data_IF_684355734817
#
_entry.id   IF_684355734817
#
_cell.length_a   1.000
_cell.length_b   1.000
_cell.length_c   1.000
_cell.angle_alpha   90.00
_cell.angle_beta   90.00
_cell.angle_gamma   90.00
#
_symmetry.space_group_name_H-M   'P 1'
#
loop_
_entity.id
_entity.type
_entity.pdbx_description
1 polymer ?
#
# COMPACT_ATOMS: atom_id res chain seq x y z
N UNK A 1 37.42 -18.43 50.22
CA UNK A 1 37.71 -19.24 48.50
C UNK A 1 36.23 -18.95 48.33
N UNK A 2 35.52 -18.29 47.12
CA UNK A 2 34.31 -18.36 47.15
C UNK A 2 34.14 -19.68 46.11
N UNK A 3 33.18 -19.61 46.19
CA UNK A 3 32.22 -20.56 44.81
C UNK A 3 31.18 -19.98 44.86
N UNK A 4 30.92 -18.90 43.55
CA UNK A 4 29.23 -18.58 43.16
C UNK A 4 28.71 -19.57 42.07
N UNK A 5 28.01 -19.49 42.45
CA UNK A 5 26.32 -19.41 41.47
C UNK A 5 26.72 -20.56 39.96
N UNK A 6 25.95 -21.65 39.31
CA UNK A 6 25.00 -21.08 38.18
C UNK A 6 24.01 -22.07 38.30
N UNK A 7 22.47 -21.41 38.14
CA UNK A 7 21.47 -22.16 37.82
C UNK A 7 21.01 -22.13 36.59
N UNK A 8 20.33 -22.87 35.44
CA UNK A 8 19.69 -22.73 33.98
C UNK A 8 20.26 -22.07 33.04
N UNK A 9 20.99 -22.61 32.23
CA UNK A 9 20.36 -22.06 30.70
C UNK A 9 20.44 -23.23 29.93
N UNK A 10 19.12 -23.08 28.79
CA UNK A 10 18.38 -23.59 27.94
C UNK A 10 19.68 -23.80 26.83
N UNK A 11 19.47 -25.34 26.14
CA UNK A 11 20.59 -25.84 25.34
C UNK A 11 20.07 -24.86 23.81
N UNK A 12 21.11 -24.20 23.20
CA UNK A 12 21.41 -24.31 21.77
C UNK A 12 22.61 -23.85 21.35
N UNK A 13 23.04 -24.79 21.01
CA UNK A 13 24.25 -24.91 20.26
C UNK A 13 23.89 -25.78 18.87
N UNK A 14 24.48 -25.37 17.77
CA UNK A 14 25.29 -25.51 16.91
C UNK A 14 23.67 -26.31 15.88
N UNK A 15 23.39 -24.89 14.99
CA UNK A 15 22.91 -25.21 13.86
C UNK A 15 23.30 -24.37 13.10
N UNK A 16 24.27 -25.72 12.63
CA UNK A 16 24.99 -25.16 11.23
C UNK A 16 24.05 -25.05 9.97
N UNK A 17 23.64 -24.14 9.13
CA UNK A 17 23.01 -24.06 8.24
C UNK A 17 23.68 -24.00 6.69
N UNK A 18 23.92 -25.21 6.30
CA UNK A 18 24.52 -25.28 5.05
C UNK A 18 23.69 -25.13 4.08
N UNK A 19 23.47 -23.88 3.28
CA UNK A 19 22.80 -23.35 2.52
C UNK A 19 23.31 -24.00 1.28
N UNK A 20 23.18 -24.59 -0.02
CA UNK A 20 24.08 -25.02 -1.14
C UNK A 20 24.84 -23.24 -2.23
N UNK A 21 25.65 -23.54 -2.53
CA UNK A 21 26.43 -22.49 -3.21
C UNK A 21 25.66 -22.65 -4.25
N UNK A 22 24.78 -21.46 -4.77
CA UNK A 22 24.17 -21.20 -6.16
C UNK A 22 25.77 -20.87 -7.10
N UNK A 23 26.00 -21.73 -8.04
CA UNK A 23 26.82 -21.19 -8.74
C UNK A 23 26.43 -20.12 -9.74
N UNK A 24 27.54 -18.88 -9.30
CA UNK A 24 27.19 -17.75 -10.59
C UNK A 24 26.88 -18.84 -11.83
N UNK A 25 26.56 -18.42 -12.76
CA UNK A 25 26.40 -19.11 -14.07
C UNK A 25 26.96 -18.14 -15.27
N UNK A 26 28.13 -18.19 -15.63
CA UNK A 26 28.57 -17.45 -16.49
C UNK A 26 27.55 -17.04 -17.90
N UNK A 27 27.15 -16.08 -17.82
CA UNK A 27 26.32 -15.63 -19.17
C UNK A 27 27.17 -14.24 -20.06
N UNK A 28 27.96 -14.96 -20.39
CA UNK A 28 28.51 -13.14 -21.54
C UNK A 28 29.76 -12.59 -20.97
N UNK A 29 30.58 -13.32 -20.92
CA UNK A 29 32.02 -12.90 -21.11
C UNK A 29 32.44 -13.03 -22.64
N UNK A 30 32.09 -12.02 -23.76
CA UNK A 30 33.12 -11.33 -24.78
C UNK A 30 32.63 -10.68 -25.80
N UNK A 31 32.89 -9.63 -25.27
CA UNK A 31 32.80 -7.96 -26.07
C UNK A 31 33.93 -7.31 -25.62
N UNK A 32 35.02 -7.25 -26.69
CA UNK A 32 36.12 -6.00 -26.91
C UNK A 32 35.70 -4.86 -27.05
N UNK A 33 35.83 -4.07 -26.37
CA UNK A 33 35.36 -2.22 -26.74
C UNK A 33 36.32 -1.66 -26.84
N UNK A 34 35.86 -1.08 -28.77
CA UNK A 34 37.10 -0.08 -29.73
C UNK A 34 37.49 0.49 -28.51
N UNK A 35 38.57 0.99 -28.43
CA UNK A 35 39.35 2.03 -28.00
C UNK A 35 39.13 2.97 -28.90
N UNK A 36 38.66 4.16 -28.13
CA UNK A 36 38.36 5.58 -29.25
C UNK A 36 38.44 6.67 -28.18
N UNK A 37 39.40 7.57 -28.15
CA UNK A 37 38.76 8.64 -28.07
C UNK A 37 38.73 9.63 -27.54
N UNK A 38 39.41 10.28 -26.32
CA UNK A 38 39.65 11.31 -25.47
C UNK A 38 38.79 12.51 -26.50
N UNK A 39 37.41 12.89 -26.12
CA UNK A 39 36.20 14.15 -26.18
C UNK A 39 35.54 13.83 -25.23
N UNK A 40 35.44 15.52 -24.28
CA UNK A 40 34.43 14.83 -23.10
C UNK A 40 33.33 16.00 -23.90
N UNK A 41 32.26 15.18 -24.35
CA UNK A 41 30.58 15.89 -24.24
C UNK A 41 30.22 16.05 -23.06
N UNK A 42 30.25 17.37 -22.14
CA UNK A 42 29.48 17.62 -21.11
C UNK A 42 27.78 17.86 -21.74
N UNK A 43 26.91 16.30 -21.44
CA UNK A 43 25.82 17.04 -21.42
C UNK A 43 25.24 16.23 -20.16
N UNK A 44 24.97 16.43 -18.77
CA UNK A 44 24.26 15.26 -18.10
C UNK A 44 22.63 15.01 -18.43
N UNK A 45 22.43 13.72 -18.63
CA UNK A 45 21.33 13.19 -19.34
C UNK A 45 20.18 13.18 -17.99
N UNK A 46 20.35 13.39 -16.76
CA UNK A 46 19.06 13.93 -16.35
C UNK A 46 19.46 14.66 -15.03
N UNK A 47 18.50 15.96 -14.54
CA UNK A 47 18.91 16.64 -13.55
C UNK A 47 19.01 16.16 -12.41
N UNK A 48 20.41 16.31 -11.60
CA UNK A 48 20.65 16.38 -10.43
C UNK A 48 19.44 16.97 -9.32
N UNK A 49 18.60 16.27 -8.85
CA UNK A 49 17.86 16.89 -8.11
C UNK A 49 18.20 16.76 -6.84
N UNK A 50 18.86 17.85 -6.03
CA UNK A 50 19.46 18.18 -4.73
C UNK A 50 18.13 17.85 -4.31
N UNK A 51 18.08 17.17 -3.05
CA UNK A 51 17.17 16.75 -2.08
C UNK A 51 17.34 18.18 -0.78
N UNK A 52 15.94 18.82 -1.13
CA UNK A 52 15.71 20.32 -0.30
C UNK A 52 15.69 19.76 1.26
N UNK A 53 16.01 18.87 1.56
CA UNK A 53 15.89 18.28 2.96
C UNK A 53 16.41 18.39 4.05
N UNK A 54 17.58 18.81 4.31
CA UNK A 54 18.80 18.92 5.46
C UNK A 54 18.21 20.18 6.16
N UNK A 55 17.38 20.68 6.16
CA UNK A 55 17.27 22.11 6.77
C UNK A 55 16.13 21.79 7.87
N UNK A 56 15.62 20.73 7.87
CA UNK A 56 14.55 20.55 9.13
C UNK A 56 13.79 19.62 9.98
N UNK A 57 15.20 18.90 10.71
CA UNK A 57 15.77 17.51 11.53
C UNK A 57 15.27 18.35 12.90
N UNK A 58 14.88 18.82 13.34
CA UNK A 58 13.78 19.75 14.73
C UNK A 58 12.40 19.49 14.56
N UNK A 59 12.23 18.38 15.26
CA UNK A 59 10.52 18.48 15.58
C UNK A 59 9.51 17.48 14.49
N UNK A 60 9.92 16.50 14.70
CA UNK A 60 8.11 15.61 14.12
C UNK A 60 8.28 14.48 14.81
N UNK A 61 7.15 14.75 15.74
CA UNK A 61 6.69 13.63 17.06
C UNK A 61 6.25 12.47 15.68
N UNK A 62 6.51 11.13 15.83
CA UNK A 62 6.43 9.78 15.77
C UNK A 62 7.73 9.79 14.43
N UNK A 63 8.48 9.20 14.66
CA UNK A 63 8.95 8.34 13.00
C UNK A 63 8.25 7.30 12.34
N UNK A 64 7.32 7.66 11.33
CA UNK A 64 7.06 7.05 10.52
C UNK A 64 8.15 6.06 10.07
N UNK A 65 8.33 4.63 10.02
CA UNK A 65 9.56 3.31 9.22
C UNK A 65 9.76 4.05 8.16
N UNK A 66 8.79 4.63 7.65
CA UNK A 66 8.80 5.55 5.95
C UNK A 66 9.67 6.31 6.08
N UNK A 67 9.87 7.21 6.93
CA UNK A 67 10.91 8.42 7.27
C UNK A 67 11.85 8.31 7.40
N UNK A 68 12.83 7.54 6.58
CA UNK A 68 13.95 7.04 7.17
C UNK A 68 14.93 7.58 5.60
N UNK A 69 16.35 7.29 5.65
CA UNK A 69 17.32 7.58 4.42
C UNK A 69 17.26 7.08 3.29
N UNK A 70 16.06 6.02 3.20
CA UNK A 70 16.06 5.28 2.23
C UNK A 70 14.65 5.12 1.44
N UNK A 71 13.78 6.49 1.85
CA UNK A 71 12.37 6.58 1.63
C UNK A 71 12.10 6.63 0.30
N UNK A 72 13.03 7.57 -0.52
CA UNK A 72 12.78 7.39 -2.24
C UNK A 72 13.49 5.66 -2.51
N UNK A 73 14.32 5.43 -1.93
CA UNK A 73 14.39 3.50 -2.93
C UNK A 73 13.17 2.98 -2.34
N UNK A 74 12.72 3.28 -1.08
CA UNK A 74 11.49 2.58 -0.76
C UNK A 74 10.87 2.52 -1.20
N UNK A 75 10.32 4.20 -2.06
CA UNK A 75 9.25 4.35 -2.78
C UNK A 75 9.26 4.18 -4.21
N UNK A 76 10.76 3.68 -5.20
CA UNK A 76 11.13 3.62 -6.29
C UNK A 76 10.47 2.17 -6.11
N UNK A 77 10.90 0.95 -5.11
CA UNK A 77 10.87 -0.27 -5.29
C UNK A 77 9.23 -0.36 -5.14
N UNK A 78 8.37 0.13 -4.34
CA UNK A 78 6.67 -0.04 -4.39
C UNK A 78 6.39 0.13 -5.20
N UNK A 79 6.87 1.27 -6.18
CA UNK A 79 5.98 1.39 -7.57
C UNK A 79 6.55 0.44 -8.25
N UNK A 80 7.71 -0.01 -8.54
CA UNK A 80 8.11 -1.00 -9.48
C UNK A 80 7.54 -2.33 -9.19
N UNK A 81 7.29 -2.97 -8.04
CA UNK A 81 6.89 -3.73 -7.70
C UNK A 81 5.16 -3.63 -8.03
N UNK A 82 4.52 -2.61 -7.90
CA UNK A 82 3.40 -1.90 -8.24
C UNK A 82 2.99 -2.72 -10.01
N UNK A 83 3.85 -2.09 -10.27
CA UNK A 83 3.62 -2.51 -12.17
C UNK A 83 3.75 -3.79 -12.27
N UNK A 84 4.43 -4.67 -11.62
CA UNK A 84 4.31 -6.34 -11.50
C UNK A 84 3.01 -6.93 -11.01
N UNK A 85 1.98 -6.03 -10.75
CA UNK A 85 0.88 -6.50 -10.49
C UNK A 85 0.14 -7.54 -11.74
N UNK A 86 -0.71 -8.20 -11.29
CA UNK A 86 -1.68 -9.14 -12.06
C UNK A 86 -2.77 -8.06 -12.49
N UNK A 87 -2.34 -7.49 -13.57
CA UNK A 87 -3.49 -6.98 -14.56
C UNK A 87 -4.87 -7.81 -14.01
N UNK A 88 -5.87 -7.11 -13.41
CA UNK A 88 -7.24 -7.22 -12.95
C UNK A 88 -8.33 -7.07 -14.22
N UNK A 89 -9.13 -7.88 -14.86
CA UNK A 89 -9.56 -7.86 -16.02
C UNK A 89 -11.54 -7.55 -15.86
N UNK A 90 -11.76 -7.88 -14.75
CA UNK A 90 -13.12 -7.54 -13.47
C UNK A 90 -14.14 -8.62 -14.51
N UNK A 91 -13.92 -9.14 -15.54
CA UNK A 91 -14.45 -9.83 -16.67
C UNK A 91 -15.63 -11.17 -16.21
N UNK A 92 -15.44 -11.86 -14.91
CA UNK A 92 -16.31 -12.67 -14.36
C UNK A 92 -16.89 -12.29 -13.56
N UNK A 93 -18.31 -13.00 -13.96
CA UNK A 93 -19.47 -12.97 -13.38
C UNK A 93 -19.73 -13.39 -12.07
N UNK A 94 -18.79 -13.55 -11.36
CA UNK A 94 -18.62 -13.67 -9.97
C UNK A 94 -18.24 -12.36 -9.42
N UNK A 95 -17.74 -11.33 -9.98
CA UNK A 95 -17.20 -9.64 -9.50
C UNK A 95 -19.12 -9.44 -8.90
N UNK A 96 -20.32 -9.86 -9.26
CA UNK A 96 -21.54 -9.52 -8.66
C UNK A 96 -21.59 -9.63 -7.15
N UNK A 97 -20.65 -10.66 -6.95
CA UNK A 97 -20.42 -11.10 -5.32
C UNK A 97 -19.95 -10.23 -4.36
N UNK A 98 -18.75 -9.53 -5.34
CA UNK A 98 -17.48 -9.26 -4.69
C UNK A 98 -18.23 -8.09 -3.53
N UNK A 99 -19.21 -7.33 -3.43
CA UNK A 99 -19.52 -6.24 -2.65
C UNK A 99 -19.87 -7.11 -1.36
N UNK A 100 -20.45 -8.61 -1.15
CA UNK A 100 -20.87 -9.35 -0.49
C UNK A 100 -19.79 -9.37 0.17
N UNK A 101 -18.25 -10.44 -0.52
CA UNK A 101 -17.35 -10.57 -0.17
C UNK A 101 -16.59 -9.43 0.92
N UNK A 102 -16.23 -8.54 0.04
CA UNK A 102 -15.82 -7.07 0.68
C UNK A 102 -16.55 -6.94 2.12
N UNK A 103 -17.68 -6.95 2.37
CA UNK A 103 -18.75 -6.46 3.69
C UNK A 103 -17.75 -8.03 4.84
N UNK A 104 -17.63 -9.14 4.21
CA UNK A 104 -17.53 -10.27 4.79
C UNK A 104 -15.67 -9.91 5.12
N UNK A 105 -14.71 -9.53 4.61
CA UNK A 105 -13.72 -9.33 4.62
C UNK A 105 -13.69 -8.12 5.89
N UNK A 106 -14.57 -6.72 5.41
CA UNK A 106 -14.15 -5.77 6.74
C UNK A 106 -14.37 -6.67 7.99
N UNK A 107 -15.59 -6.83 8.07
CA UNK A 107 -16.22 -7.62 9.27
C UNK A 107 -15.18 -8.61 9.89
N UNK A 108 -14.40 -9.16 8.78
CA UNK A 108 -13.10 -10.29 9.17
C UNK A 108 -11.86 -9.85 10.11
N UNK A 109 -11.48 -8.22 9.12
CA UNK A 109 -10.33 -7.20 9.52
C UNK A 109 -10.72 -6.71 10.94
N UNK A 110 -12.30 -6.40 11.28
CA UNK A 110 -12.35 -5.50 12.30
C UNK A 110 -12.53 -6.40 13.78
N UNK A 111 -13.07 -7.12 13.28
CA UNK A 111 -13.14 -8.53 14.57
C UNK A 111 -11.75 -8.74 15.15
N UNK A 112 -10.43 -9.41 14.21
CA UNK A 112 -8.99 -9.62 13.68
C UNK A 112 -8.25 -8.14 14.54
N UNK A 113 -8.68 -7.27 14.31
CA UNK A 113 -7.88 -5.63 14.37
C UNK A 113 -6.73 -5.94 13.22
N UNK A 114 -6.97 -6.29 12.08
CA UNK A 114 -5.61 -5.97 10.75
C UNK A 114 -5.98 -5.25 10.25
N UNK A 115 -4.78 -4.59 9.88
CA UNK A 115 -4.75 -3.36 9.05
C UNK A 115 -5.22 -3.39 7.60
N UNK A 116 -5.37 -1.94 7.39
CA UNK A 116 -5.41 -1.50 6.01
C UNK A 116 -5.36 -1.79 4.96
N UNK A 117 -3.43 -2.27 5.07
CA UNK A 117 -3.01 -2.51 3.84
C UNK A 117 -3.13 -4.34 3.74
N UNK A 118 -3.27 -5.17 5.02
CA UNK A 118 -4.05 -6.43 5.15
C UNK A 118 -5.45 -6.64 4.23
N UNK A 119 -6.38 -6.06 4.55
CA UNK A 119 -7.74 -5.95 3.71
C UNK A 119 -7.78 -5.32 2.36
N UNK A 120 -6.39 -4.39 2.01
CA UNK A 120 -6.51 -4.05 0.82
C UNK A 120 -5.89 -5.25 0.08
N UNK A 121 -5.01 -5.92 0.51
CA UNK A 121 -4.35 -7.25 -0.46
C UNK A 121 -5.25 -8.16 -0.28
N UNK A 122 -6.23 -8.58 0.99
CA UNK A 122 -7.05 -9.56 0.48
C UNK A 122 -7.79 -9.29 -0.33
N UNK A 123 -8.30 -8.25 -0.47
CA UNK A 123 -9.39 -7.39 -2.09
C UNK A 123 -8.63 -7.74 -3.22
N UNK A 124 -7.51 -7.48 -3.37
CA UNK A 124 -6.70 -7.45 -4.52
C UNK A 124 -6.23 -9.28 -4.58
N UNK A 125 -5.62 -10.09 -4.14
CA UNK A 125 -5.81 -11.84 -4.45
C UNK A 125 -7.09 -12.42 -4.54
N UNK A 126 -8.29 -11.70 -4.07
CA UNK A 126 -9.37 -12.47 -4.07
C UNK A 126 -10.38 -12.03 -5.67
N UNK A 127 -9.47 -10.72 -6.01
CA UNK A 127 -10.12 -10.15 -7.35
C UNK A 127 -9.60 -11.13 -8.30
N UNK A 128 -8.03 -11.25 -8.19
CA UNK A 128 -7.19 -12.09 -9.09
C UNK A 128 -7.63 -13.51 -8.97
N UNK A 129 -8.27 -14.07 -7.94
CA UNK A 129 -8.25 -15.18 -7.96
C UNK A 129 -10.00 -15.38 -8.50
N UNK A 130 -10.65 -14.56 -8.55
CA UNK A 130 -11.97 -14.82 -9.14
C UNK A 130 -12.13 -14.05 -11.19
N UNK A 131 -11.25 -13.52 -11.32
CA UNK A 131 -10.70 -13.00 -12.95
C UNK A 131 -10.03 -14.62 -13.54
N UNK A 132 -9.53 -15.38 -12.75
CA UNK A 132 -8.18 -16.40 -12.84
C UNK A 132 -9.25 -17.53 -13.60
N UNK A 133 -9.89 -18.10 -11.79
CA UNK A 133 -10.74 -18.91 -11.62
C UNK A 133 -12.56 -18.76 -11.35
N UNK A 134 -12.85 -19.90 -12.02
CA UNK A 134 -14.68 -20.21 -11.91
C UNK A 134 -15.16 -20.66 -11.33
N UNK A 135 -15.59 -20.45 -9.53
CA UNK A 135 -15.58 -20.70 -7.98
C UNK A 135 -16.71 -21.01 -7.89
N UNK A 136 -17.65 -22.25 -7.69
CA UNK A 136 -19.13 -21.91 -7.34
C UNK A 136 -19.25 -21.03 -5.80
N UNK A 137 -20.32 -20.85 -6.15
CA UNK A 137 -21.01 -19.26 -5.23
C UNK A 137 -21.00 -19.77 -3.69
N UNK A 138 -20.97 -21.57 -3.13
CA UNK A 138 -21.04 -21.90 -1.99
C UNK A 138 -19.24 -21.78 -1.44
N UNK A 139 -18.43 -21.53 -2.33
CA UNK A 139 -17.04 -21.53 -1.87
C UNK A 139 -16.55 -20.33 -2.08
N UNK A 140 -17.33 -19.43 -2.27
CA UNK A 140 -16.57 -17.82 -2.45
C UNK A 140 -16.12 -17.28 -1.16
N UNK A 141 -16.78 -17.63 0.12
CA UNK A 141 -16.41 -17.09 1.11
C UNK A 141 -15.38 -17.65 1.64
N UNK A 142 -15.07 -18.99 1.45
CA UNK A 142 -14.11 -19.98 2.44
C UNK A 142 -13.08 -19.16 1.22
N UNK A 143 -12.92 -18.79 0.06
CA UNK A 143 -12.06 -18.15 -1.17
C UNK A 143 -11.49 -16.42 -0.18
N UNK A 144 -12.34 -15.92 0.12
CA UNK A 144 -12.49 -14.53 0.20
C UNK A 144 -11.58 -14.56 1.75
N UNK A 145 -12.13 -15.64 2.96
CA UNK A 145 -11.32 -15.74 3.81
C UNK A 145 -9.91 -16.01 4.24
N UNK A 146 -9.55 -17.15 2.82
CA UNK A 146 -8.04 -17.71 2.71
C UNK A 146 -7.52 -16.72 2.66
N UNK A 147 -7.90 -15.56 1.40
CA UNK A 147 -7.28 -14.57 1.02
C UNK A 147 -6.69 -13.31 2.24
N UNK A 148 -7.62 -13.52 3.11
CA UNK A 148 -7.70 -12.55 4.29
C UNK A 148 -6.41 -13.41 5.25
N UNK A 149 -6.65 -14.33 5.69
CA UNK A 149 -5.58 -15.30 5.92
C UNK A 149 -4.14 -15.07 5.54
N UNK A 150 -4.04 -15.49 4.27
CA UNK A 150 -2.75 -15.06 3.19
C UNK A 150 -2.03 -13.47 3.14
N UNK A 151 -2.90 -12.61 2.96
CA UNK A 151 -2.28 -11.34 3.42
C UNK A 151 -2.52 -10.69 4.77
N UNK A 152 -2.75 -11.35 5.79
CA UNK A 152 -2.51 -11.22 7.44
C UNK A 152 -1.66 -12.21 7.60
N UNK A 153 -0.90 -13.37 7.04
CA UNK A 153 0.22 -13.33 7.12
C UNK A 153 1.36 -12.81 6.70
N UNK A 154 1.35 -12.18 5.46
CA UNK A 154 2.85 -11.08 4.76
C UNK A 154 2.95 -9.89 5.88
N UNK A 155 1.43 -9.56 6.36
CA UNK A 155 1.19 -7.61 6.20
C UNK A 155 1.31 -7.78 8.07
N UNK A 156 1.04 -8.83 8.46
CA UNK A 156 0.81 -8.71 10.80
C UNK A 156 1.99 -8.97 10.69
N UNK A 157 2.31 -9.09 12.17
CA UNK A 157 3.00 -9.99 12.87
C UNK A 157 2.50 -11.23 12.95
N UNK A 158 3.23 -12.62 13.09
CA UNK A 158 2.83 -13.85 12.85
C UNK A 158 1.98 -13.98 14.40
N UNK A 159 1.74 -13.51 15.56
CA UNK A 159 0.80 -13.17 16.66
C UNK A 159 -0.60 -12.95 16.39
N UNK A 160 -0.75 -12.25 15.12
CA UNK A 160 -1.96 -11.30 14.94
C UNK A 160 -2.70 -12.04 14.19
N UNK A 161 -1.96 -13.17 13.11
CA UNK A 161 -2.50 -13.74 12.05
C UNK A 161 -3.34 -14.70 12.51
N UNK A 162 -4.50 -14.36 11.76
CA UNK A 162 -5.94 -15.17 11.95
C UNK A 162 -5.59 -16.71 11.84
N UNK A 163 -6.11 -17.48 12.17
CA UNK A 163 -6.48 -19.43 12.12
C UNK A 163 -7.38 -19.92 11.49
N UNK A 164 -7.37 -20.87 10.47
CA UNK A 164 -8.45 -21.27 9.89
C UNK A 164 -9.78 -21.22 11.05
N UNK A 165 -9.76 -22.21 11.59
CA UNK A 165 -11.14 -22.19 12.85
C UNK A 165 -11.35 -21.36 13.30
N UNK A 166 -10.24 -19.91 13.05
CA UNK A 166 -11.23 -18.70 14.08
C UNK A 166 -12.00 -18.03 12.77
N UNK A 167 -11.75 -17.82 11.70
CA UNK A 167 -11.94 -17.65 10.17
C UNK A 167 -13.34 -18.09 9.68
N UNK A 168 -13.15 -19.40 10.04
CA UNK A 168 -14.23 -20.50 10.38
C UNK A 168 -15.65 -20.16 11.11
N UNK A 169 -15.45 -19.84 11.92
CA UNK A 169 -16.79 -19.29 12.81
C UNK A 169 -17.58 -18.11 12.60
N UNK A 170 -17.07 -17.25 11.50
CA UNK A 170 -17.69 -16.15 11.22
C UNK A 170 -18.25 -16.24 10.00
N UNK A 171 -19.01 -17.75 9.47
CA UNK A 171 -19.31 -18.37 8.46
C UNK A 171 -20.05 -19.47 9.15
N UNK A 172 -20.14 -19.97 9.91
CA UNK A 172 -20.89 -21.02 10.74
C UNK A 172 -20.54 -22.10 10.96
N UNK A 173 -18.95 -22.23 10.68
CA UNK A 173 -18.40 -24.03 10.91
C UNK A 173 -18.73 -24.31 9.60
N UNK A 174 -18.81 -24.34 8.43
CA UNK A 174 -19.32 -24.57 7.21
C UNK A 174 -18.14 -25.16 6.48
N UNK A 175 -17.41 -24.74 6.66
CA UNK A 175 -16.06 -25.48 6.24
C UNK A 175 -14.69 -26.26 6.75
N UNK A 176 -14.27 -27.36 6.30
CA UNK A 176 -13.14 -27.74 7.08
C UNK A 176 -11.66 -27.20 6.99
N UNK A 177 -10.96 -27.76 7.90
CA UNK A 177 -9.35 -26.63 7.71
C UNK A 177 -8.83 -27.23 6.14
N UNK A 178 -9.05 -28.73 5.95
CA UNK A 178 -8.45 -28.98 4.61
C UNK A 178 -8.93 -28.69 3.60
N UNK A 179 -10.22 -27.90 3.20
CA UNK A 179 -10.56 -27.15 2.37
C UNK A 179 -10.28 -25.71 2.35
N UNK A 180 -9.60 -25.14 3.67
CA UNK A 180 -8.84 -23.36 3.33
C UNK A 180 -7.65 -24.20 3.11
N UNK A 181 -6.84 -25.57 3.29
CA UNK A 181 -5.37 -25.77 2.94
C UNK A 181 -5.44 -25.82 1.38
N UNK A 182 -6.23 -26.26 0.71
CA UNK A 182 -6.50 -26.34 -0.80
C UNK A 182 -6.96 -24.91 -1.29
N UNK A 183 -7.89 -24.08 -0.92
CA UNK A 183 -8.09 -22.85 -1.01
C UNK A 183 -6.67 -22.13 -1.11
N UNK A 184 -6.03 -22.27 -0.18
CA UNK A 184 -5.12 -21.44 0.25
C UNK A 184 -3.55 -21.80 -0.73
N UNK A 185 -3.30 -22.99 -1.25
CA UNK A 185 -2.78 -23.87 -2.30
C UNK A 185 -3.11 -22.73 -3.69
N UNK A 186 -4.01 -22.97 -3.40
CA UNK A 186 -4.79 -22.48 -4.93
C UNK A 186 -4.34 -20.82 -5.21
N UNK A 187 -4.33 -20.19 -4.03
CA UNK A 187 -4.45 -18.77 -4.56
C UNK A 187 -3.10 -18.63 -4.51
N UNK A 188 -1.79 -19.06 -3.60
CA UNK A 188 -0.36 -18.80 -3.33
C UNK A 188 0.42 -19.47 -4.91
N UNK A 189 -0.12 -20.57 -5.69
CA UNK A 189 0.01 -20.89 -6.99
C UNK A 189 -0.35 -20.06 -8.16
N UNK A 190 -1.62 -19.20 -7.85
CA UNK A 190 -2.53 -18.57 -9.34
C UNK A 190 -1.03 -17.03 -8.96
N UNK A 191 -0.66 -16.90 -7.75
CA UNK A 191 0.00 -15.35 -7.79
C UNK A 191 1.59 -16.03 -8.02
N UNK A 192 1.56 -17.28 -7.92
CA UNK A 192 3.37 -17.55 -8.19
C UNK A 192 4.45 -17.68 -6.99
N UNK A 193 3.79 -17.50 -5.75
CA UNK A 193 3.74 -16.93 -4.47
C UNK A 193 4.51 -15.41 -4.47
N UNK A 194 4.05 -14.83 -5.35
CA UNK A 194 4.36 -13.33 -5.29
C UNK A 194 3.75 -12.51 -4.95
N UNK A 195 3.69 -12.44 -3.76
CA UNK A 195 2.11 -11.93 -3.10
C UNK A 195 2.54 -10.25 -2.52
N UNK A 196 3.88 -10.27 -2.56
CA UNK A 196 4.35 -8.71 -1.78
C UNK A 196 3.88 -7.87 -2.97
N UNK A 197 3.24 -7.05 -2.93
CA UNK A 197 2.59 -6.24 -3.95
C UNK A 197 1.65 -5.06 -4.01
N UNK A 198 2.23 -3.70 -3.51
CA UNK A 198 1.84 -2.73 -3.04
C UNK A 198 -0.24 -2.21 -2.71
N UNK A 199 -0.63 -1.42 -2.58
CA UNK A 199 -1.77 -1.69 -2.31
C UNK A 199 -1.51 0.25 -2.22
N UNK A 200 -3.12 0.61 -2.74
CA UNK A 200 -3.88 2.09 -2.64
C UNK A 200 -3.56 1.99 -0.59
N UNK A 201 -3.79 0.96 0.07
CA UNK A 201 -3.38 1.57 1.78
C UNK A 201 -1.68 1.70 1.44
N UNK A 202 -0.65 0.90 0.59
CA UNK A 202 0.45 0.72 1.17
C UNK A 202 0.95 2.24 0.71
N UNK A 203 0.47 2.87 -0.53
CA UNK A 203 1.02 4.57 -0.82
C UNK A 203 0.34 5.00 0.37
N UNK A 204 -1.02 4.75 0.61
CA UNK A 204 -1.52 5.75 1.92
C UNK A 204 -1.10 5.70 2.99
N UNK A 205 -0.43 4.72 3.41
CA UNK A 205 0.34 5.14 4.56
C UNK A 205 1.37 5.58 4.35
N UNK A 206 2.84 5.38 3.11
CA UNK A 206 3.90 6.11 2.83
C UNK A 206 3.42 7.41 2.82
N UNK A 207 2.81 8.12 2.16
CA UNK A 207 2.04 9.58 1.61
C UNK A 207 1.59 10.43 3.05
N UNK A 208 1.18 9.38 4.10
CA UNK A 208 0.24 10.07 4.80
C UNK A 208 0.79 11.08 5.90
N UNK A 209 2.18 10.78 6.06
CA UNK A 209 3.14 11.61 6.66
C UNK A 209 3.53 13.31 5.88
N UNK A 210 3.42 12.89 4.24
CA UNK A 210 3.91 13.76 3.49
C UNK A 210 2.99 14.51 1.98
N UNK A 211 1.85 13.99 2.91
CA UNK A 211 0.46 14.91 1.39
C UNK A 211 0.81 15.93 1.58
N UNK A 212 1.34 16.94 2.56
CA UNK A 212 1.41 18.42 3.03
C UNK A 212 2.80 19.03 3.25
N UNK A 213 3.45 20.05 2.86
CA UNK A 213 4.46 20.67 3.11
C UNK A 213 4.15 21.74 4.10
N UNK A 214 5.34 22.14 4.79
CA UNK A 214 4.75 23.62 5.66
C UNK A 214 5.19 25.19 4.73
N UNK A 215 5.22 24.71 3.69
CA UNK A 215 5.07 25.83 2.52
C UNK A 215 3.88 25.74 1.89
N UNK A 216 3.23 24.41 1.51
CA UNK A 216 1.91 24.07 1.14
C UNK A 216 1.21 25.03 2.02
N UNK A 217 1.06 24.38 3.47
CA UNK A 217 0.48 25.39 4.89
C UNK A 217 0.11 27.21 4.64
N UNK A 218 1.56 27.01 4.28
CA UNK A 218 1.61 28.65 4.16
C UNK A 218 0.91 29.58 2.95
N UNK A 219 1.16 28.94 1.99
CA UNK A 219 0.19 29.34 0.91
C UNK A 219 -1.43 29.44 1.11
N UNK A 220 -1.76 28.06 1.78
CA UNK A 220 -3.19 27.84 2.19
C UNK A 220 -3.61 29.21 3.07
N UNK A 221 -2.81 29.35 3.95
CA UNK A 221 -3.12 30.77 4.12
C UNK A 221 -2.88 32.01 4.08
N UNK A 222 -2.21 31.99 2.85
CA UNK A 222 -1.99 33.04 2.15
C UNK A 222 -3.77 33.26 1.25
N UNK A 223 -3.69 32.43 0.54
CA UNK A 223 -5.05 32.18 -0.04
C UNK A 223 -6.45 31.99 0.69
N UNK A 224 -6.50 31.94 2.29
CA UNK A 224 -7.48 31.65 2.98
C UNK A 224 -7.70 33.41 3.57
N UNK A 225 -6.52 34.00 3.72
CA UNK A 225 -6.25 35.71 3.85
C UNK A 225 -6.95 36.38 3.21
N UNK A 226 -6.26 35.98 1.87
CA UNK A 226 -6.58 37.24 0.74
C UNK A 226 -7.77 37.39 -0.19
N UNK A 227 -8.97 36.50 0.60
CA UNK A 227 -10.09 36.49 0.57
C UNK A 227 -10.15 35.32 -1.29
N UNK A 228 -9.30 34.81 -1.70
CA UNK A 228 -9.71 34.28 -2.88
C UNK A 228 -11.02 33.23 -2.92
N UNK A 229 -11.16 32.64 -1.76
CA UNK A 229 -12.63 32.10 -1.18
C UNK A 229 -13.99 32.86 -0.66
N UNK A 230 -13.59 34.27 -0.76
CA UNK A 230 -14.52 35.24 -0.42
C UNK A 230 -15.03 36.33 -1.29
N UNK A 231 -14.17 36.25 -2.35
CA UNK A 231 -14.45 37.07 -3.50
C UNK A 231 -15.47 36.21 -4.50
N UNK A 232 -15.29 34.32 -4.83
CA UNK A 232 -16.39 33.57 -5.51
C UNK A 232 -17.48 33.53 -5.16
N UNK A 233 -17.95 33.95 -3.81
CA UNK A 233 -19.47 34.05 -3.61
C UNK A 233 -19.79 35.62 -3.84
N UNK A 234 -19.41 36.57 -4.37
CA UNK A 234 -19.69 37.71 -4.31
C UNK A 234 -19.89 38.96 -5.78
N UNK A 235 -19.03 38.09 -6.95
CA UNK A 235 -18.68 38.74 -7.98
C UNK A 235 -19.23 37.88 -9.63
N UNK A 236 -19.77 36.70 -9.65
CA UNK A 236 -20.39 36.40 -11.10
C UNK A 236 -21.28 35.25 -10.91
N UNK A 237 -22.59 35.69 -11.45
CA UNK A 237 -23.39 34.95 -12.05
C UNK A 237 -23.22 34.45 -13.77
N UNK A 238 -22.75 34.86 -14.85
CA UNK A 238 -22.32 34.46 -15.81
C UNK A 238 -20.93 34.65 -16.54
N UNK A 239 -19.78 34.17 -15.83
CA UNK A 239 -18.65 33.82 -16.35
C UNK A 239 -18.30 32.13 -16.61
N UNK A 240 -19.27 31.38 -18.01
CA UNK A 240 -18.37 30.65 -17.73
C UNK A 240 -17.27 30.49 -18.82
N UNK A 241 -16.30 30.02 -18.11
CA UNK A 241 -14.99 29.44 -19.43
C UNK A 241 -13.72 29.09 -18.78
N UNK A 242 -13.70 27.64 -18.41
CA UNK A 242 -12.00 27.22 -17.54
C UNK A 242 -12.44 26.89 -15.95
N UNK A 243 -13.64 26.63 -15.54
CA UNK A 243 -13.86 25.65 -14.46
C UNK A 243 -14.24 24.03 -14.34
N UNK A 244 -13.67 23.27 -14.90
CA UNK A 244 -13.75 21.84 -14.63
C UNK A 244 -14.54 21.75 -13.27
N UNK A 245 -15.55 21.85 -13.19
CA UNK A 245 -16.66 20.85 -12.38
C UNK A 245 -15.83 21.00 -10.84
N UNK A 246 -15.45 21.59 -10.10
CA UNK A 246 -15.56 21.35 -8.08
C UNK A 246 -16.57 21.99 -7.65
N UNK A 247 -17.54 21.52 -7.28
CA UNK A 247 -18.51 21.47 -6.04
C UNK A 247 -17.87 22.66 -5.38
N UNK A 248 -18.47 23.83 -4.67
CA UNK A 248 -18.64 25.05 -3.96
C UNK A 248 -18.40 24.35 -2.27
N UNK A 249 -17.13 23.62 -2.35
CA UNK A 249 -16.68 22.69 -1.15
C UNK A 249 -15.53 23.89 -0.92
N UNK A 250 -15.88 25.08 0.17
CA UNK A 250 -15.32 25.70 1.17
C UNK A 250 -14.41 24.90 1.76
N UNK A 251 -12.82 24.77 1.91
CA UNK A 251 -12.51 24.65 2.36
C UNK A 251 -12.41 24.42 4.40
N UNK A 252 -12.53 23.64 5.00
CA UNK A 252 -12.80 24.17 6.38
C UNK A 252 -11.16 24.87 7.11
N UNK A 253 -11.41 25.85 8.19
CA UNK A 253 -10.13 26.44 8.45
C UNK A 253 -9.47 25.97 9.69
N UNK A 254 -8.13 25.62 9.28
CA UNK A 254 -7.02 25.20 9.77
C UNK A 254 -6.19 26.39 10.90
N UNK A 255 -6.10 26.08 11.46
CA UNK A 255 -5.40 26.93 13.25
C UNK A 255 -3.67 26.51 12.44
N UNK A 256 -3.46 25.01 12.74
CA UNK A 256 -2.29 24.84 12.43
C UNK A 256 -2.00 23.76 11.80
N UNK A 257 -0.91 23.89 10.96
CA UNK A 257 0.28 22.90 10.37
C UNK A 257 -0.61 21.32 10.80
N UNK A 258 -0.36 20.82 11.99
CA UNK A 258 -0.58 19.99 12.42
C UNK A 258 -1.87 19.37 12.11
N UNK A 259 -2.84 20.43 12.35
CA UNK A 259 -4.30 20.30 12.25
C UNK A 259 -4.78 19.81 11.04
N UNK A 260 -3.72 20.65 9.73
CA UNK A 260 -4.78 20.72 8.51
C UNK A 260 -3.77 18.99 7.75
N UNK A 261 -2.96 18.78 8.45
CA UNK A 261 -2.02 17.59 8.11
C UNK A 261 -2.92 16.41 8.28
N UNK A 262 -3.41 16.23 9.86
CA UNK A 262 -4.19 15.37 10.05
C UNK A 262 -5.39 15.12 9.79
N UNK A 263 -6.05 16.33 9.16
CA UNK A 263 -7.35 16.24 8.61
C UNK A 263 -7.58 15.71 7.27
N UNK A 264 -6.69 16.29 5.76
CA UNK A 264 -5.98 15.86 4.82
C UNK A 264 -5.59 14.01 4.94
N UNK A 265 -4.81 13.72 5.91
CA UNK A 265 -4.24 12.02 6.18
C UNK A 265 -5.58 11.84 6.69
N UNK A 266 -6.58 12.06 7.34
CA UNK A 266 -7.70 11.35 7.56
C UNK A 266 -8.61 11.31 6.32
N UNK A 267 -8.82 12.09 5.88
CA UNK A 267 -9.29 12.46 4.38
C UNK A 267 -8.63 11.22 3.14
N UNK A 268 -7.51 11.37 3.46
CA UNK A 268 -6.92 10.66 2.63
C UNK A 268 -7.17 8.93 2.84
N UNK A 269 -7.40 8.48 4.29
CA UNK A 269 -7.50 7.04 4.32
C UNK A 269 -9.07 6.88 4.33
N UNK A 270 -10.21 8.00 4.66
CA UNK A 270 -11.63 8.00 4.11
C UNK A 270 -11.82 7.03 2.66
N UNK A 271 -10.93 8.31 1.89
CA UNK A 271 -10.71 7.93 0.33
C UNK A 271 -10.56 6.31 -0.33
N UNK A 272 -9.46 5.88 0.67
CA UNK A 272 -8.90 4.79 0.53
C UNK A 272 -10.09 3.63 0.62
N UNK A 273 -10.52 3.84 1.47
CA UNK A 273 -11.50 2.59 2.22
C UNK A 273 -12.99 2.99 1.20
N UNK A 274 -13.06 4.20 0.29
CA UNK A 274 -14.39 3.63 -0.73
C UNK A 274 -13.64 3.51 -1.90
N UNK A 275 -12.34 3.75 -1.96
CA UNK A 275 -11.44 2.87 -2.91
C UNK A 275 -11.71 1.14 -3.10
N UNK A 276 -12.04 0.75 -2.09
CA UNK A 276 -12.39 -1.23 -1.84
C UNK A 276 -13.35 -0.76 -2.45
N UNK A 277 -14.51 -0.03 -2.61
CA UNK A 277 -16.59 -0.45 -2.77
C UNK A 277 -16.14 -0.34 -4.37
N UNK A 278 -15.31 0.82 -4.75
CA UNK A 278 -15.39 0.81 -6.75
C UNK A 278 -14.65 -0.26 -7.55
N UNK A 279 -15.57 -0.96 -8.28
CA UNK A 279 -15.60 -1.33 -9.74
C UNK A 279 -14.59 -1.32 -10.08
N UNK A 280 -13.66 -0.22 -10.57
CA UNK A 280 -12.52 0.14 -11.09
C UNK A 280 -12.00 0.60 -10.66
N UNK A 281 -10.56 0.19 -11.20
CA UNK A 281 -9.33 0.19 -10.05
C UNK A 281 -8.15 1.25 -11.11
N UNK A 282 -9.07 1.81 -12.60
CA UNK A 282 -8.83 3.22 -13.28
C UNK A 282 -8.61 4.37 -13.01
N UNK A 283 -9.55 4.65 -11.95
CA UNK A 283 -9.96 5.75 -11.29
C UNK A 283 -9.20 6.43 -10.26
N UNK A 284 -9.10 5.54 -8.79
CA UNK A 284 -8.93 5.71 -7.99
C UNK A 284 -7.54 5.78 -7.48
N UNK A 285 -6.42 5.50 -8.16
CA UNK A 285 -5.16 4.97 -8.51
C UNK A 285 -4.28 6.71 -8.21
N UNK A 286 -5.10 6.63 -10.17
CA UNK A 286 -4.81 8.13 -11.06
C UNK A 286 -4.95 9.64 -10.25
N UNK A 287 -6.14 9.16 -9.11
CA UNK A 287 -6.60 10.61 -8.81
C UNK A 287 -5.56 11.00 -7.64
N UNK A 288 -5.32 9.64 -6.95
CA UNK A 288 -3.99 9.65 -5.63
C UNK A 288 -2.68 10.11 -6.05
N UNK A 289 -2.34 9.42 -7.36
CA UNK A 289 -0.82 9.84 -7.56
C UNK A 289 -0.98 11.34 -8.05
N UNK A 290 -1.83 11.68 -9.27
CA UNK A 290 -1.85 12.75 -9.75
C UNK A 290 -1.68 14.04 -8.83
N UNK A 291 -2.71 13.99 -7.56
CA UNK A 291 -2.71 15.12 -6.31
C UNK A 291 -1.19 15.02 -5.92
N UNK A 292 0.48 14.21 -5.91
CA UNK A 292 1.13 14.31 -5.44
C UNK A 292 2.28 14.65 -6.36
N UNK A 293 1.66 15.03 -7.93
CA UNK A 293 2.83 15.16 -8.99
C UNK A 293 2.42 16.78 -9.70
N UNK A 294 1.95 17.67 -8.65
CA UNK A 294 1.98 19.11 -8.63
C UNK A 294 2.84 20.21 -7.59
#
# INVERSE_FOLDING_TARGET
MESNKSPDSCGYSNFFCHSPIIPLTNYGVDVTWPEMGTTPLDVPMFPQYSNPFELFTNQRTEISHWLCDYSDDIFQTLRETELRRIVLGFQSKQCTFREAMLRLLKVAAELHSLSRTTLHLALYLLDGFMDNFTIRSEKLNLTALTCLIIAAKIEEADINAPKFVDMNKLVGDVYTVEEFRQAEMKVLMLFHFDLIRPTVATFAEYFSNHIITLDDYHLYLQNWHGGLFKYNSILNPQLEILSYTSTDIIPPFYRTYKEMATALSKLMFTLVDESLSCMFPKFSLKILLYSVQV
#
